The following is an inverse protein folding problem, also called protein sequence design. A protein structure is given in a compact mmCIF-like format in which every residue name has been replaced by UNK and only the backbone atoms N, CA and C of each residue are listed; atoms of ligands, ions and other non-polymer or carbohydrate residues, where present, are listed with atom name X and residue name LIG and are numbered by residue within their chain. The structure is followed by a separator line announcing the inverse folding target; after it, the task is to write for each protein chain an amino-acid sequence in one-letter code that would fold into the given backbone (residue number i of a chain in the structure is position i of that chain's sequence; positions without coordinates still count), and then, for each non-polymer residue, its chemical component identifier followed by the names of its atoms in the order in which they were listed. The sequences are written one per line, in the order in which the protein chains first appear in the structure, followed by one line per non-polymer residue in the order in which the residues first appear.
data_IF_424074570708
#
_entry.id   IF_424074570708
#
_cell.length_a   1.000
_cell.length_b   1.000
_cell.length_c   1.000
_cell.angle_alpha   90.00
_cell.angle_beta   90.00
_cell.angle_gamma   90.00
#
_symmetry.space_group_name_H-M   'P 1'
#
loop_
_entity.id
_entity.type
_entity.pdbx_description
1 polymer ?
#
# COMPACT_ATOMS: atom_id res chain seq x y z
N UNK A 1 -13.16 13.36 -25.22
CA UNK A 1 -14.13 12.39 -23.89
C UNK A 1 -13.16 12.78 -23.05
N UNK A 2 -13.83 13.01 -21.42
CA UNK A 2 -12.56 13.98 -20.64
C UNK A 2 -12.19 12.66 -19.50
N UNK A 3 -10.18 12.75 -19.93
CA UNK A 3 -9.79 11.79 -18.79
C UNK A 3 -9.51 12.47 -17.53
N UNK A 4 -9.72 12.30 -16.72
CA UNK A 4 -9.96 13.02 -15.32
C UNK A 4 -9.09 12.24 -14.52
N UNK A 5 -7.67 11.82 -15.08
CA UNK A 5 -6.61 11.10 -14.17
C UNK A 5 -5.56 12.48 -14.21
N UNK A 6 -5.26 12.67 -12.73
CA UNK A 6 -4.33 13.41 -12.62
C UNK A 6 -3.47 12.54 -11.98
N UNK A 7 -2.28 13.03 -12.91
CA UNK A 7 -0.91 12.18 -12.29
C UNK A 7 -0.09 12.01 -11.03
N UNK A 8 -1.15 13.01 -10.26
CA UNK A 8 -0.66 13.27 -8.79
C UNK A 8 -1.75 12.13 -7.84
N UNK A 9 -2.60 12.13 -7.85
CA UNK A 9 -3.62 11.07 -7.27
C UNK A 9 -3.67 9.54 -7.95
N UNK A 10 -3.40 8.94 -6.73
CA UNK A 10 -3.32 7.20 -6.28
C UNK A 10 -5.15 7.03 -6.55
N UNK A 11 -5.65 5.91 -7.31
CA UNK A 11 -6.86 5.88 -7.02
C UNK A 11 -7.26 4.53 -5.86
N UNK A 12 -8.48 5.08 -5.68
CA UNK A 12 -8.62 4.41 -4.24
C UNK A 12 -8.76 2.80 -4.61
N UNK A 13 -8.16 2.07 -3.58
CA UNK A 13 -8.26 0.40 -3.57
C UNK A 13 -9.62 -0.06 -3.83
N UNK A 14 -9.82 -0.89 -4.86
CA UNK A 14 -10.91 -1.48 -4.33
C UNK A 14 -10.54 -2.94 -2.75
N UNK A 15 -11.19 -2.94 -2.73
CA UNK A 15 -11.12 -4.31 -1.09
C UNK A 15 -11.52 -5.04 -1.97
N UNK A 16 -12.81 -5.21 -2.66
CA UNK A 16 -13.01 -6.83 -2.90
C UNK A 16 -11.92 -7.50 -3.71
N UNK A 17 -11.22 -6.62 -4.62
CA UNK A 17 -9.97 -7.22 -5.23
C UNK A 17 -8.77 -8.01 -4.30
N UNK A 18 -8.64 -7.66 -3.52
CA UNK A 18 -7.92 -7.90 -2.52
C UNK A 18 -8.52 -9.16 -1.44
N UNK A 19 -7.37 -9.86 -1.10
CA UNK A 19 -8.02 -10.73 -0.04
C UNK A 19 -8.45 -9.97 1.57
N UNK A 20 -9.47 -10.13 2.27
CA UNK A 20 -10.29 -9.88 3.17
C UNK A 20 -9.14 -10.06 4.52
N UNK A 21 -8.88 -8.96 5.23
CA UNK A 21 -7.84 -8.51 6.36
C UNK A 21 -7.78 -10.54 7.30
N UNK A 22 -9.59 -10.84 7.51
CA UNK A 22 -10.06 -12.06 8.47
C UNK A 22 -10.23 -12.89 7.45
N UNK A 23 -9.17 -13.70 7.31
CA UNK A 23 -9.29 -15.12 6.38
C UNK A 23 -9.38 -16.33 7.45
N UNK A 24 -9.80 -17.24 8.16
CA UNK A 24 -10.07 -18.38 9.03
C UNK A 24 -9.33 -19.31 8.75
N UNK A 25 -9.04 -19.38 7.42
CA UNK A 25 -8.98 -20.62 6.57
C UNK A 25 -7.09 -20.43 6.66
N UNK A 26 -6.49 -19.23 7.09
CA UNK A 26 -5.43 -19.04 7.23
C UNK A 26 -5.07 -18.39 8.69
N UNK A 27 -4.22 -19.94 8.76
CA UNK A 27 -3.98 -19.63 10.58
C UNK A 27 -3.60 -18.48 11.57
N UNK A 28 -2.56 -17.71 10.64
CA UNK A 28 -2.02 -16.44 11.18
C UNK A 28 -2.93 -15.77 11.19
N UNK A 29 -3.82 -15.54 10.52
CA UNK A 29 -4.86 -14.20 10.39
C UNK A 29 -5.57 -13.53 11.39
N UNK A 30 -6.34 -15.09 11.76
CA UNK A 30 -6.85 -15.02 13.03
C UNK A 30 -6.68 -13.70 14.20
N UNK A 31 -5.33 -13.65 14.48
CA UNK A 31 -4.66 -13.02 15.85
C UNK A 31 -4.13 -11.48 14.97
N UNK A 32 -3.67 -11.44 14.18
CA UNK A 32 -3.05 -10.24 12.95
C UNK A 32 -3.97 -9.42 12.16
N UNK A 33 -5.38 -9.80 12.45
CA UNK A 33 -6.46 -8.92 11.64
C UNK A 33 -6.70 -7.62 12.32
N UNK A 34 -7.03 -6.39 12.04
CA UNK A 34 -7.70 -5.46 12.50
C UNK A 34 -9.17 -5.59 13.29
N UNK A 35 -9.49 -5.65 13.74
CA UNK A 35 -11.00 -5.80 14.33
C UNK A 35 -11.71 -4.43 14.42
N UNK A 36 -11.14 -3.85 13.58
CA UNK A 36 -12.10 -2.42 13.69
C UNK A 36 -11.83 -1.91 11.59
N UNK A 37 -12.96 -1.44 11.22
CA UNK A 37 -13.15 -0.95 9.65
C UNK A 37 -11.93 0.36 9.69
N UNK A 38 -11.36 -0.11 8.36
CA UNK A 38 -10.32 1.00 8.14
C UNK A 38 -10.92 2.50 7.81
N UNK A 39 -9.99 3.67 7.98
CA UNK A 39 -10.28 4.57 7.82
C UNK A 39 -10.35 5.27 6.56
N UNK A 40 -10.82 5.53 5.05
CA UNK A 40 -10.39 6.23 3.96
C UNK A 40 -10.26 7.53 4.40
N UNK A 41 -8.55 7.90 4.23
CA UNK A 41 -8.16 9.65 4.30
C UNK A 41 -8.21 9.69 2.92
N UNK A 42 -7.52 11.11 2.40
CA UNK A 42 -7.82 11.61 1.41
C UNK A 42 -6.01 11.73 1.27
N UNK A 43 -5.81 11.58 -0.40
CA UNK A 43 -4.39 11.36 -0.33
C UNK A 43 -3.87 12.85 -0.36
N UNK A 44 -2.55 12.85 0.45
CA UNK A 44 -1.80 13.60 1.05
C UNK A 44 -0.35 13.15 0.16
N UNK A 45 0.54 14.15 0.30
CA UNK A 45 2.14 14.54 -0.09
C UNK A 45 2.68 13.31 0.35
N UNK A 46 2.24 13.29 1.87
CA UNK A 46 2.99 11.56 2.14
C UNK A 46 2.92 10.44 1.29
N UNK A 47 1.52 10.04 0.69
CA UNK A 47 1.15 8.99 0.48
C UNK A 47 1.33 9.21 -1.29
N UNK A 48 1.48 9.91 -1.85
CA UNK A 48 1.32 10.37 -3.44
C UNK A 48 3.43 10.60 -3.82
N UNK A 49 3.92 10.78 -2.63
CA UNK A 49 5.43 10.06 -3.07
C UNK A 49 6.07 9.03 -1.99
N UNK A 50 6.74 8.81 -2.93
CA UNK A 50 7.63 7.31 -2.58
C UNK A 50 9.68 7.19 -2.86
N UNK A 51 10.03 6.66 -2.47
CA UNK A 51 11.84 6.44 -2.24
C UNK A 51 12.30 6.22 -3.62
N UNK A 52 13.21 6.81 -4.35
CA UNK A 52 13.40 6.54 -5.52
C UNK A 52 14.67 5.85 -5.22
N UNK A 53 14.95 4.19 -6.10
CA UNK A 53 15.68 3.32 -5.47
C UNK A 53 16.65 3.62 -7.38
N UNK A 54 18.07 3.72 -6.99
CA UNK A 54 19.02 4.63 -7.72
C UNK A 54 20.18 3.11 -8.07
N UNK A 55 20.81 2.67 -9.19
CA UNK A 55 20.90 1.49 -9.84
C UNK A 55 22.55 1.19 -9.29
N UNK A 56 22.73 1.38 -7.99
CA UNK A 56 23.94 0.68 -7.24
C UNK A 56 24.12 0.70 -5.61
N UNK A 57 23.83 0.19 -5.10
CA UNK A 57 24.76 -0.36 -3.77
C UNK A 57 24.42 -1.03 -3.13
N UNK A 58 24.92 -2.32 -3.69
CA UNK A 58 25.07 -3.79 -2.94
C UNK A 58 26.61 -3.72 -2.58
N UNK A 59 27.02 -2.90 -1.53
CA UNK A 59 28.38 -3.52 -0.93
C UNK A 59 28.60 -3.12 0.47
N UNK A 60 28.78 -4.09 0.82
CA UNK A 60 29.63 -4.58 2.24
C UNK A 60 30.73 -3.29 2.29
N UNK A 61 30.74 -2.84 3.69
CA UNK A 61 31.55 -2.11 3.65
C UNK A 61 32.36 -3.16 4.72
N UNK A 62 33.91 -3.27 4.31
CA UNK A 62 34.79 -4.19 5.43
C UNK A 62 36.44 -3.77 4.39
N UNK A 63 37.60 -2.70 5.12
CA UNK A 63 38.96 -2.80 4.80
C UNK A 63 38.69 -1.71 3.47
#
# INVERSE_FOLDING_TARGET
MNDKWSPREVVHRDYSSHPPAFAPGYKTSVLRSPRNALISLQNSLSEITGPVFGHGRSRAAGS
#
